data_IF_076745775576
#
_entry.id   IF_076745775576
#
_cell.length_a   1.000
_cell.length_b   1.000
_cell.length_c   1.000
_cell.angle_alpha   90.00
_cell.angle_beta   90.00
_cell.angle_gamma   90.00
#
_symmetry.space_group_name_H-M   'P 1'
#
loop_
_entity.id
_entity.type
_entity.pdbx_description
1 polymer ?
#
# COMPACT_ATOMS: atom_id res chain seq x y z
N UNK A 1 50.01 -62.11 -3.20
CA UNK A 1 48.75 -61.42 -4.11
C UNK A 1 47.38 -61.02 -3.46
N UNK A 2 47.09 -62.22 -2.42
CA UNK A 2 45.30 -61.59 -2.24
C UNK A 2 45.03 -60.65 -1.25
N UNK A 3 46.48 -59.85 -0.59
CA UNK A 3 46.72 -58.51 0.18
C UNK A 3 46.71 -57.57 -0.77
N UNK A 4 47.23 -57.35 -2.00
CA UNK A 4 46.97 -56.55 -2.92
C UNK A 4 46.32 -56.21 -3.85
N UNK A 5 45.54 -57.17 -4.02
CA UNK A 5 44.46 -57.47 -4.77
C UNK A 5 42.94 -56.68 -3.72
N UNK A 6 42.68 -56.81 -2.37
CA UNK A 6 41.99 -56.27 -1.27
C UNK A 6 42.17 -54.88 -1.09
N UNK A 7 44.21 -54.15 -1.52
CA UNK A 7 43.95 -53.00 -1.01
C UNK A 7 43.50 -52.57 -2.65
N UNK A 8 44.05 -53.01 -3.43
CA UNK A 8 43.68 -52.33 -5.09
C UNK A 8 41.81 -52.48 -5.32
N UNK A 9 41.32 -53.00 -4.78
CA UNK A 9 39.77 -52.89 -4.57
C UNK A 9 39.24 -52.04 -3.69
N UNK A 10 39.59 -51.64 -2.25
CA UNK A 10 39.33 -50.41 -1.63
C UNK A 10 39.76 -49.02 -1.83
N UNK A 11 40.56 -48.67 -2.96
CA UNK A 11 41.05 -47.80 -3.36
C UNK A 11 40.29 -47.15 -4.62
N UNK A 12 39.79 -48.18 -5.16
CA UNK A 12 38.99 -47.91 -6.15
C UNK A 12 37.52 -47.09 -5.80
N UNK A 13 37.30 -48.28 -4.56
CA UNK A 13 35.63 -47.84 -4.30
C UNK A 13 35.81 -46.47 -3.81
N UNK A 14 36.80 -45.99 -2.84
CA UNK A 14 37.21 -45.34 -2.52
C UNK A 14 36.86 -43.69 -3.12
N UNK A 15 37.76 -44.40 -4.66
CA UNK A 15 37.85 -42.90 -5.38
C UNK A 15 36.72 -42.66 -6.46
N UNK A 16 35.49 -43.74 -6.51
CA UNK A 16 34.42 -43.94 -6.90
C UNK A 16 33.70 -43.27 -6.07
N UNK A 17 33.83 -43.40 -4.59
CA UNK A 17 32.58 -42.58 -3.96
C UNK A 17 33.01 -41.52 -3.34
N UNK A 18 34.35 -40.69 -3.66
CA UNK A 18 35.12 -39.31 -3.91
C UNK A 18 34.30 -38.97 -5.07
N UNK A 19 34.59 -39.49 -6.33
CA UNK A 19 33.95 -39.18 -7.62
C UNK A 19 32.26 -38.23 -7.60
N UNK A 20 31.71 -39.19 -7.25
CA UNK A 20 30.18 -38.95 -6.66
C UNK A 20 29.50 -37.89 -5.87
N UNK A 21 30.96 -37.75 -4.69
CA UNK A 21 30.57 -36.60 -3.35
C UNK A 21 31.19 -35.63 -4.62
N UNK A 22 32.08 -35.29 -5.40
CA UNK A 22 32.26 -34.41 -5.61
C UNK A 22 31.48 -33.53 -6.72
N UNK A 23 30.33 -34.52 -7.56
CA UNK A 23 29.85 -34.09 -8.60
C UNK A 23 28.38 -33.69 -7.95
N UNK A 24 28.05 -34.54 -6.51
CA UNK A 24 26.96 -33.69 -5.88
C UNK A 24 27.10 -32.65 -5.11
N UNK A 25 28.44 -32.42 -4.87
CA UNK A 25 28.95 -30.71 -4.21
C UNK A 25 28.84 -30.39 -5.31
N UNK A 26 29.24 -29.98 -6.47
CA UNK A 26 29.77 -29.08 -7.88
C UNK A 26 28.62 -28.80 -8.11
N UNK A 27 27.17 -29.90 -8.01
CA UNK A 27 25.52 -29.66 -8.53
C UNK A 27 25.21 -28.52 -7.54
N UNK A 28 25.28 -29.04 -6.41
CA UNK A 28 25.00 -28.10 -5.23
C UNK A 28 25.37 -26.38 -5.66
N UNK A 29 26.70 -26.52 -5.45
CA UNK A 29 26.97 -24.92 -5.59
C UNK A 29 26.72 -24.65 -6.96
N UNK A 30 26.90 -24.75 -8.33
CA UNK A 30 26.12 -24.23 -9.24
C UNK A 30 25.10 -24.04 -9.05
N UNK A 31 23.92 -24.64 -8.45
CA UNK A 31 22.48 -24.40 -7.98
C UNK A 31 22.27 -23.06 -7.31
N UNK A 32 23.26 -23.38 -6.56
CA UNK A 32 23.16 -22.01 -5.44
C UNK A 32 23.78 -20.61 -6.12
N UNK A 33 24.68 -20.92 -6.95
CA UNK A 33 25.60 -19.53 -7.60
C UNK A 33 23.93 -19.08 -8.81
N UNK A 34 23.69 -20.35 -9.38
CA UNK A 34 22.27 -19.53 -10.63
C UNK A 34 21.43 -18.95 -9.52
N UNK A 35 20.82 -19.43 -8.12
CA UNK A 35 19.96 -19.13 -7.38
C UNK A 35 20.69 -17.14 -6.93
N UNK A 36 21.38 -17.34 -6.42
CA UNK A 36 22.41 -15.70 -6.15
C UNK A 36 22.21 -14.87 -7.60
N UNK A 37 22.49 -15.64 -8.71
CA UNK A 37 22.74 -14.44 -10.03
C UNK A 37 21.41 -14.02 -10.12
N UNK A 38 19.95 -14.77 -10.26
CA UNK A 38 18.90 -14.70 -10.05
C UNK A 38 18.28 -13.40 -9.29
N UNK A 39 18.80 -13.61 -7.93
CA UNK A 39 18.41 -12.78 -7.07
C UNK A 39 18.87 -11.62 -6.98
N UNK A 40 20.59 -11.40 -7.43
CA UNK A 40 20.94 -10.07 -7.85
C UNK A 40 20.38 -9.46 -9.25
N UNK A 41 20.16 -9.74 -10.48
CA UNK A 41 19.28 -9.73 -11.42
C UNK A 41 18.08 -8.84 -10.91
N UNK A 42 17.17 -9.87 -10.52
CA UNK A 42 16.23 -9.30 -9.71
C UNK A 42 16.40 -7.91 -8.80
N UNK A 43 17.41 -8.35 -7.98
CA UNK A 43 17.50 -6.67 -7.36
C UNK A 43 18.13 -5.20 -7.87
N UNK A 44 18.78 -5.70 -9.34
CA UNK A 44 19.10 -4.94 -9.81
C UNK A 44 18.03 -4.40 -10.63
N UNK A 45 17.03 -5.04 -11.55
CA UNK A 45 16.23 -4.49 -12.03
C UNK A 45 14.75 -4.03 -11.20
N UNK A 46 14.48 -4.44 -9.73
CA UNK A 46 13.13 -4.18 -9.20
C UNK A 46 13.66 -2.78 -7.75
N UNK A 47 14.67 -2.64 -7.46
CA UNK A 47 15.18 -2.02 -6.71
C UNK A 47 14.63 -0.76 -6.27
N UNK A 48 14.92 -0.01 -6.99
CA UNK A 48 14.37 1.60 -7.84
C UNK A 48 12.98 1.01 -7.88
N UNK A 49 12.41 0.47 -8.29
CA UNK A 49 10.89 0.18 -9.07
C UNK A 49 10.47 0.10 -7.73
N UNK A 50 11.03 -0.75 -6.72
CA UNK A 50 9.98 -0.55 -5.73
C UNK A 50 10.24 0.31 -4.38
N UNK A 51 11.49 1.22 -4.67
CA UNK A 51 11.50 2.47 -3.70
C UNK A 51 10.56 3.14 -4.36
N UNK A 52 10.50 3.24 -5.95
CA UNK A 52 9.31 4.21 -6.26
C UNK A 52 8.04 4.35 -6.15
N UNK A 53 7.30 2.97 -6.10
CA UNK A 53 6.12 2.47 -6.06
C UNK A 53 6.13 2.50 -4.51
N UNK A 54 7.17 1.98 -3.43
CA UNK A 54 7.06 2.34 -1.72
C UNK A 54 6.28 3.91 -1.63
N UNK A 55 7.59 4.67 -2.37
CA UNK A 55 7.39 6.39 -1.95
C UNK A 55 5.80 6.80 -2.76
N UNK A 56 5.02 6.15 -3.42
CA UNK A 56 3.83 6.57 -4.13
C UNK A 56 2.69 6.24 -3.30
N UNK A 57 3.04 4.71 -3.02
CA UNK A 57 1.83 4.46 -1.92
C UNK A 57 1.55 4.58 -0.72
N UNK A 58 2.77 5.49 0.24
CA UNK A 58 2.81 5.93 1.20
C UNK A 58 2.46 7.81 0.86
N UNK A 59 1.85 8.11 -0.07
CA UNK A 59 1.50 9.24 -0.32
C UNK A 59 -0.06 9.44 -0.30
N UNK A 60 -0.55 7.96 -0.53
CA UNK A 60 -2.16 8.42 -0.66
C UNK A 60 -2.54 8.43 1.57
N UNK A 61 -3.74 8.94 1.17
CA UNK A 61 -4.16 9.54 2.54
C UNK A 61 -4.47 8.16 2.99
N UNK A 62 -4.48 8.22 4.98
CA UNK A 62 -5.01 7.19 5.44
C UNK A 62 -6.22 6.99 6.26
N UNK A 63 -7.38 8.00 5.88
CA UNK A 63 -8.43 8.09 6.31
C UNK A 63 -9.04 8.48 4.56
N UNK A 64 -10.27 8.00 4.73
CA UNK A 64 -11.50 7.83 3.79
C UNK A 64 -12.15 9.32 3.82
N UNK A 65 -12.34 10.25 2.58
CA UNK A 65 -13.25 10.94 3.06
C UNK A 65 -14.70 10.90 3.94
N UNK A 66 -15.15 9.72 4.20
CA UNK A 66 -16.46 9.12 5.21
C UNK A 66 -15.95 9.04 6.46
N UNK A 67 -14.22 9.03 6.21
CA UNK A 67 -14.27 8.40 7.62
C UNK A 67 -14.02 9.93 8.83
N UNK A 68 -13.51 11.08 7.45
CA UNK A 68 -13.47 12.58 7.86
C UNK A 68 -14.90 13.06 8.35
N UNK A 69 -15.74 13.03 7.62
CA UNK A 69 -17.21 13.19 7.50
C UNK A 69 -17.90 12.70 9.01
N UNK A 70 -17.69 11.59 9.82
CA UNK A 70 -17.90 10.93 10.78
C UNK A 70 -18.65 12.04 11.56
N UNK A 71 -17.72 13.49 11.84
CA UNK A 71 -17.63 14.57 13.21
C UNK A 71 -19.01 15.63 12.80
N UNK A 72 -20.08 15.35 11.50
CA UNK A 72 -20.98 16.22 10.54
C UNK A 72 -22.23 15.47 10.88
N UNK A 73 -22.95 16.46 11.43
CA UNK A 73 -24.28 16.10 11.32
C UNK A 73 -24.85 15.87 10.21
N UNK A 74 -25.98 14.60 9.89
CA UNK A 74 -26.28 15.10 8.37
C UNK A 74 -25.35 15.03 7.43
N UNK A 75 -23.99 14.74 7.33
CA UNK A 75 -22.64 14.86 6.09
C UNK A 75 -23.39 14.49 5.05
N UNK A 76 -22.58 14.89 3.53
CA UNK A 76 -22.89 14.66 2.65
C UNK A 76 -22.19 13.17 2.36
N UNK A 77 -22.50 12.20 1.81
CA UNK A 77 -21.73 10.77 1.36
C UNK A 77 -21.34 11.00 0.54
N UNK A 78 -19.68 11.09 0.41
CA UNK A 78 -19.04 10.87 -0.56
C UNK A 78 -18.68 9.46 -1.42
N UNK A 79 -19.08 9.75 -2.75
CA UNK A 79 -18.28 8.63 -3.69
C UNK A 79 -18.17 9.08 -4.78
N UNK A 80 -17.30 8.21 -5.93
CA UNK A 80 -16.67 8.81 -7.47
C UNK A 80 -15.98 9.88 -7.54
N UNK A 81 -15.21 9.87 -6.52
CA UNK A 81 -14.23 10.72 -6.78
C UNK A 81 -14.76 12.46 -6.31
N UNK A 82 -16.22 12.84 -6.20
CA UNK A 82 -17.10 13.79 -6.29
C UNK A 82 -16.52 14.79 -4.86
N UNK A 83 -15.53 14.86 -4.59
CA UNK A 83 -14.65 16.03 -3.70
C UNK A 83 -15.29 16.97 -3.70
N UNK A 84 -15.62 17.96 -4.81
CA UNK A 84 -16.18 19.24 -5.16
C UNK A 84 -17.60 19.02 -4.74
N UNK A 85 -18.28 18.12 -5.00
CA UNK A 85 -19.73 18.10 -4.69
C UNK A 85 -19.84 17.78 -3.10
N UNK A 86 -18.99 17.25 -2.49
CA UNK A 86 -19.21 17.17 -0.77
C UNK A 86 -18.69 18.43 -0.46
N UNK A 87 -17.63 19.15 -0.80
CA UNK A 87 -17.30 20.86 -0.27
C UNK A 87 -18.31 22.09 -0.13
N UNK A 88 -19.01 21.87 -2.04
CA UNK A 88 -19.86 22.84 -2.23
C UNK A 88 -20.59 22.49 -0.95
N UNK A 89 -21.40 20.91 -0.71
CA UNK A 89 -22.47 20.75 0.22
C UNK A 89 -21.93 21.36 1.68
N UNK A 90 -20.93 21.01 2.11
CA UNK A 90 -20.59 21.46 3.18
C UNK A 90 -20.67 23.04 2.96
N UNK A 91 -20.64 23.58 2.67
CA UNK A 91 -20.47 25.27 2.19
C UNK A 91 -22.11 25.73 2.54
N UNK A 92 -22.74 24.99 1.62
CA UNK A 92 -24.25 25.43 1.67
C UNK A 92 -24.69 25.29 2.98
N UNK A 93 -24.22 24.04 3.38
CA UNK A 93 -24.87 23.69 4.74
C UNK A 93 -24.06 24.58 5.92
N UNK A 94 -22.75 24.86 5.97
CA UNK A 94 -22.26 26.01 6.74
C UNK A 94 -22.86 27.32 6.55
N UNK A 95 -23.54 28.37 5.19
CA UNK A 95 -24.19 29.33 5.53
C UNK A 95 -25.68 29.05 5.88
N UNK A 96 -26.33 28.26 6.10
CA UNK A 96 -27.46 27.95 6.64
C UNK A 96 -27.63 28.24 7.95
N UNK A 97 -26.32 27.09 8.39
CA UNK A 97 -26.30 27.24 9.79
C UNK A 97 -25.89 28.81 10.42
N UNK A 98 -25.34 29.72 9.44
CA UNK A 98 -24.74 30.96 9.27
C UNK A 98 -26.21 32.52 9.42
N UNK A 99 -27.39 31.78 8.73
CA UNK A 99 -28.12 32.49 8.61
C UNK A 99 -29.28 32.04 9.65
N UNK A 100 -29.23 30.46 10.20
CA UNK A 100 -30.04 30.66 11.34
C UNK A 100 -29.13 31.68 12.64
N UNK A 101 -28.29 31.75 12.61
CA UNK A 101 -28.02 32.93 13.96
C UNK A 101 -28.69 33.87 13.84
N UNK A 102 -28.49 34.29 12.60
CA UNK A 102 -29.69 35.99 12.41
C UNK A 102 -31.42 35.65 12.96
N UNK A 103 -31.72 34.70 13.64
CA UNK A 103 -33.02 34.49 13.92
C UNK A 103 -33.46 35.62 14.98
N UNK A 104 -34.17 36.19 15.61
CA UNK A 104 -34.30 36.82 16.98
C UNK A 104 -35.29 36.17 17.45
N UNK A 105 -34.99 35.88 18.79
CA UNK A 105 -35.37 35.37 20.41
C UNK A 105 -34.65 33.64 20.16
N UNK A 106 -33.22 33.28 19.85
CA UNK A 106 -32.69 32.26 19.26
C UNK A 106 -32.02 32.12 21.02
N UNK A 107 -31.98 31.05 21.74
CA UNK A 107 -31.75 30.71 23.16
C UNK A 107 -30.46 30.39 22.76
N UNK A 108 -29.37 30.65 24.10
CA UNK A 108 -28.35 30.32 24.01
C UNK A 108 -27.96 28.71 23.97
N UNK A 109 -28.22 27.83 24.33
CA UNK A 109 -27.83 26.71 24.04
C UNK A 109 -28.21 26.17 23.00
N UNK A 110 -28.57 26.81 21.85
CA UNK A 110 -29.22 26.51 20.49
C UNK A 110 -28.04 27.20 19.57
N UNK A 111 -28.14 28.56 20.49
CA UNK A 111 -26.83 29.57 19.81
C UNK A 111 -25.72 28.71 19.46
N UNK A 112 -24.87 28.16 20.69
CA UNK A 112 -24.04 27.24 20.79
C UNK A 112 -23.91 26.33 19.98
N UNK A 113 -24.92 25.62 20.05
CA UNK A 113 -25.05 24.73 18.96
C UNK A 113 -24.93 24.72 17.27
N UNK A 114 -25.40 25.70 16.82
CA UNK A 114 -25.22 25.96 16.02
C UNK A 114 -23.96 26.47 15.62
N UNK A 115 -22.74 27.37 16.57
CA UNK A 115 -21.74 27.97 16.39
C UNK A 115 -20.74 26.40 16.21
N UNK A 116 -21.06 25.42 16.94
CA UNK A 116 -20.30 23.96 16.83
C UNK A 116 -20.47 23.42 15.47
N UNK A 117 -21.76 23.22 15.05
CA UNK A 117 -22.04 22.86 14.08
C UNK A 117 -21.24 23.70 13.18
N UNK A 118 -21.33 24.82 12.63
CA UNK A 118 -20.15 25.65 12.12
C UNK A 118 -18.87 25.42 11.98
N UNK A 119 -18.57 25.13 13.26
CA UNK A 119 -17.03 24.98 13.11
C UNK A 119 -16.36 23.51 12.88
N UNK A 120 -17.42 22.32 12.96
CA UNK A 120 -17.68 21.30 12.64
C UNK A 120 -17.27 21.03 11.12
N UNK A 121 -18.23 21.79 10.45
CA UNK A 121 -17.69 21.74 9.03
C UNK A 121 -16.83 22.56 8.28
N UNK A 122 -16.61 23.48 9.19
CA UNK A 122 -15.39 24.29 8.68
C UNK A 122 -14.22 23.18 9.21
N UNK A 123 -14.09 22.47 9.79
CA UNK A 123 -12.80 21.65 10.08
C UNK A 123 -13.40 20.68 8.98
N UNK A 124 -14.00 19.73 9.05
CA UNK A 124 -14.28 19.00 7.73
C UNK A 124 -13.92 19.50 6.72
N UNK A 125 -13.79 20.65 6.14
CA UNK A 125 -13.86 21.02 4.49
C UNK A 125 -12.50 21.22 4.76
N UNK A 126 -12.04 21.90 5.43
CA UNK A 126 -9.97 21.79 5.43
C UNK A 126 -9.76 20.75 5.13
N UNK A 127 -10.36 19.08 6.16
CA UNK A 127 -9.54 18.34 6.23
C UNK A 127 -9.91 17.07 4.88
N UNK A 128 -11.04 17.65 4.21
CA UNK A 128 -11.70 16.62 2.85
C UNK A 128 -10.66 17.62 1.87
N UNK A 129 -9.98 18.75 2.07
CA UNK A 129 -9.33 19.44 1.00
C UNK A 129 -7.95 19.24 0.93
N UNK A 130 -7.34 18.95 2.07
CA UNK A 130 -6.41 18.00 1.83
C UNK A 130 -5.95 16.91 1.80
N UNK A 131 -6.95 16.05 2.13
CA UNK A 131 -6.81 14.74 1.23
C UNK A 131 -7.20 14.76 -0.24
N UNK A 132 -8.22 15.35 -0.62
CA UNK A 132 -8.56 15.46 -2.04
C UNK A 132 -6.56 15.71 -2.73
N UNK A 133 -6.11 16.98 -2.35
CA UNK A 133 -4.79 17.15 -3.01
C UNK A 133 -3.71 16.25 -2.88
N UNK A 134 -3.77 15.63 -1.53
CA UNK A 134 -2.81 13.89 -1.43
C UNK A 134 -2.97 12.56 -2.09
N UNK A 135 -4.87 12.53 -2.28
CA UNK A 135 -4.91 11.78 -3.08
C UNK A 135 -4.78 11.50 -4.49
N UNK A 136 -4.98 12.96 -5.37
CA UNK A 136 -5.12 13.38 -6.59
C UNK A 136 -3.27 12.90 -6.70
N UNK A 137 -2.28 13.60 -6.06
CA UNK A 137 -1.00 13.28 -6.37
C UNK A 137 -0.48 12.47 -5.97
N UNK A 138 -1.08 10.99 -5.25
CA UNK A 138 -0.67 9.75 -5.15
C UNK A 138 -1.31 9.12 -6.46
N UNK A 139 -2.55 9.26 -7.02
CA UNK A 139 -2.84 8.65 -8.19
C UNK A 139 -2.33 8.90 -9.57
N UNK A 140 -2.00 10.17 -9.11
CA UNK A 140 -1.21 11.03 -10.72
C UNK A 140 -0.31 10.03 -10.51
N UNK A 141 1.12 10.22 -9.43
CA UNK A 141 1.63 9.63 -9.57
C UNK A 141 2.26 7.86 -9.67
N UNK A 142 1.28 7.52 -9.21
CA UNK A 142 0.83 6.30 -9.89
C UNK A 142 0.39 5.67 -10.99
N UNK A 143 -0.41 7.06 -11.73
CA UNK A 143 -0.46 6.50 -13.16
C UNK A 143 0.73 6.88 -13.97
N UNK A 144 1.93 7.74 -14.02
CA UNK A 144 3.20 7.81 -13.75
C UNK A 144 4.13 6.47 -13.71
N UNK A 145 3.41 5.58 -12.23
CA UNK A 145 4.52 4.33 -12.05
C UNK A 145 4.06 3.59 -13.08
N UNK A 146 2.78 3.38 -13.86
CA UNK A 146 2.08 2.43 -13.98
C UNK A 146 2.46 2.84 -15.87
N UNK A 147 2.76 3.78 -16.43
CA UNK A 147 3.00 3.98 -17.57
C UNK A 147 4.81 3.85 -17.89
N UNK A 148 5.84 3.77 -16.67
CA UNK A 148 7.06 3.99 -16.67
C UNK A 148 7.81 2.79 -16.37
N UNK A 149 7.13 2.46 -15.00
CA UNK A 149 7.97 1.60 -14.50
C UNK A 149 7.62 0.20 -14.26
N UNK A 150 6.02 -0.02 -14.86
CA UNK A 150 5.30 -1.15 -14.47
C UNK A 150 5.62 -2.22 -15.45
N UNK A 151 6.59 -2.16 -16.46
CA UNK A 151 6.90 -2.75 -17.30
C UNK A 151 8.04 -4.09 -16.63
N UNK A 152 8.69 -3.19 -15.99
CA UNK A 152 10.19 -4.08 -15.40
C UNK A 152 9.79 -4.08 -13.78
N UNK A 153 8.48 -3.86 -13.33
CA UNK A 153 7.49 -4.36 -12.11
C UNK A 153 7.15 -6.09 -12.53
N UNK A 154 6.27 -5.96 -13.58
CA UNK A 154 5.35 -7.21 -14.28
C UNK A 154 5.97 -8.43 -14.47
N UNK A 155 7.57 -8.00 -15.23
CA UNK A 155 8.87 -8.58 -16.07
C UNK A 155 9.38 -9.73 -14.20
N UNK A 156 9.73 -8.83 -13.70
CA UNK A 156 10.95 -9.18 -12.51
C UNK A 156 9.99 -9.75 -11.20
N UNK A 157 9.00 -8.74 -11.04
CA UNK A 157 7.99 -9.15 -9.13
C UNK A 157 7.67 -10.57 -9.57
N UNK A 158 8.23 -11.03 -8.45
CA UNK A 158 7.37 -12.42 -7.57
C UNK A 158 5.98 -12.01 -7.11
N UNK A 159 5.13 -13.63 -7.62
CA UNK A 159 3.39 -12.88 -7.90
C UNK A 159 3.13 -12.98 -6.76
N UNK A 160 3.40 -13.10 -5.64
CA UNK A 160 3.06 -12.53 -4.42
C UNK A 160 2.97 -10.96 -4.00
N UNK A 161 4.16 -10.50 -4.56
CA UNK A 161 4.56 -8.83 -4.45
C UNK A 161 3.16 -8.12 -5.74
N UNK A 162 2.82 -9.27 -6.79
CA UNK A 162 1.95 -8.39 -7.77
C UNK A 162 0.55 -8.51 -7.57
N UNK A 163 0.09 -9.67 -6.36
CA UNK A 163 -1.14 -9.97 -5.60
C UNK A 163 -1.42 -8.47 -4.64
N UNK A 164 -0.67 -8.20 -4.05
CA UNK A 164 -0.70 -7.55 -2.39
C UNK A 164 -1.01 -5.99 -3.52
N UNK A 165 -0.23 -5.96 -5.02
CA UNK A 165 -0.28 -4.65 -6.08
C UNK A 165 -2.09 -4.71 -5.83
N UNK A 166 -2.29 -5.59 -6.44
CA UNK A 166 -4.02 -5.34 -7.10
C UNK A 166 -4.79 -5.30 -5.46
N UNK A 167 -4.25 -6.11 -4.46
CA UNK A 167 -5.06 -5.92 -3.19
C UNK A 167 -4.92 -4.13 -2.71
N UNK A 168 -3.72 -3.19 -2.74
CA UNK A 168 -3.87 -2.10 -2.75
C UNK A 168 -4.69 -1.43 -3.51
N UNK A 169 -5.11 -1.84 -5.00
CA UNK A 169 -5.30 -0.84 -5.66
C UNK A 169 -6.67 -1.10 -5.16
N UNK A 170 -7.39 -2.14 -4.76
CA UNK A 170 -9.17 -2.32 -4.67
C UNK A 170 -9.60 -1.54 -3.25
N UNK A 171 -8.41 -1.76 -2.37
CA UNK A 171 -8.75 -0.96 -1.23
C UNK A 171 -8.74 0.56 -2.03
N UNK A 172 -7.72 1.02 -2.23
CA UNK A 172 -7.91 2.49 -2.94
C UNK A 172 -9.14 2.18 -3.67
N UNK A 173 -9.68 1.81 -4.45
CA UNK A 173 -10.87 1.95 -5.11
C UNK A 173 -11.82 2.07 -4.53
N UNK A 174 -11.98 0.88 -3.56
CA UNK A 174 -13.37 0.70 -2.56
C UNK A 174 -13.27 2.12 -1.85
N UNK A 175 -12.30 2.71 -1.12
CA UNK A 175 -12.26 4.13 -0.71
C UNK A 175 -12.58 5.40 -0.76
N UNK A 176 -11.62 5.67 -2.04
CA UNK A 176 -11.87 6.79 -3.02
C UNK A 176 -12.58 7.12 -3.94
N UNK A 177 -13.17 5.52 -4.41
CA UNK A 177 -13.93 5.23 -5.86
C UNK A 177 -15.49 5.09 -5.39
N UNK A 178 -15.52 4.12 -4.53
CA UNK A 178 -16.69 3.37 -4.17
C UNK A 178 -16.98 4.03 -2.70
N UNK A 179 -16.16 4.76 -1.68
CA UNK A 179 -17.19 5.52 -0.51
C UNK A 179 -16.64 4.91 0.82
N UNK A 180 -16.02 3.61 0.10
CA UNK A 180 -16.25 3.00 1.59
C UNK A 180 -15.21 4.03 2.67
N UNK A 181 -15.40 3.29 4.22
CA UNK A 181 -14.91 3.97 4.98
C UNK A 181 -13.46 3.37 5.26
N UNK A 182 -12.64 3.56 5.51
CA UNK A 182 -10.69 3.22 5.63
C UNK A 182 -10.61 2.80 7.28
N UNK A 183 -11.21 2.97 7.70
CA UNK A 183 -11.18 3.02 9.51
C UNK A 183 -10.82 4.01 10.26
N UNK A 184 -10.24 3.95 11.28
CA UNK A 184 -9.96 4.97 11.95
C UNK A 184 -8.04 5.12 11.81
N UNK A 185 -8.14 6.60 11.83
CA UNK A 185 -6.79 7.08 11.54
C UNK A 185 -5.63 6.63 12.34
N UNK A 186 -6.37 6.86 13.98
CA UNK A 186 -5.75 6.55 15.43
C UNK A 186 -5.11 5.11 15.27
N UNK A 187 -6.01 3.88 14.76
CA UNK A 187 -6.16 2.53 15.04
C UNK A 187 -5.17 2.25 13.79
N UNK A 188 -3.80 2.12 13.33
CA UNK A 188 -3.57 1.68 12.62
C UNK A 188 -3.63 -0.15 11.81
N UNK A 189 -3.90 -0.80 12.96
CA UNK A 189 -4.51 -2.52 13.01
C UNK A 189 -6.01 -2.71 11.80
N UNK A 190 -6.79 -1.41 12.57
CA UNK A 190 -8.02 -1.41 11.80
C UNK A 190 -8.41 -0.95 10.59
N UNK A 191 -7.13 -0.42 10.48
CA UNK A 191 -7.16 1.07 8.88
C UNK A 191 -6.94 -0.13 7.86
N UNK A 192 -7.83 -0.27 6.48
CA UNK A 192 -7.29 -1.02 5.53
C UNK A 192 -6.48 -0.84 4.70
N UNK A 193 -6.26 0.78 4.79
CA UNK A 193 -5.42 1.46 3.60
C UNK A 193 -4.19 0.86 4.54
N UNK A 194 -3.51 1.38 5.74
CA UNK A 194 -2.22 0.66 6.34
C UNK A 194 -2.39 -0.33 6.26
N UNK A 195 -3.05 -1.71 6.77
CA UNK A 195 -2.31 -3.29 6.52
C UNK A 195 -2.24 -3.41 5.06
N UNK A 196 -2.76 -3.03 3.80
CA UNK A 196 -2.79 -3.45 2.49
C UNK A 196 -1.33 -2.70 2.26
N UNK A 197 -1.05 -1.74 2.46
CA UNK A 197 0.11 -1.07 2.14
C UNK A 197 1.14 -1.54 3.02
N UNK A 198 1.29 -1.68 4.24
CA UNK A 198 2.31 -2.53 4.92
C UNK A 198 2.13 -4.06 4.31
N UNK A 199 1.56 -4.80 4.08
CA UNK A 199 1.19 -5.93 3.24
C UNK A 199 2.27 -6.06 1.56
N UNK A 200 1.71 -4.92 1.67
CA UNK A 200 2.58 -4.39 0.14
C UNK A 200 4.24 -4.14 0.55
N UNK A 201 4.46 -3.69 1.28
CA UNK A 201 5.81 -3.29 1.37
C UNK A 201 6.68 -4.51 1.70
N UNK A 202 5.97 -5.24 2.89
CA UNK A 202 6.82 -6.07 3.49
C UNK A 202 7.25 -7.82 2.43
N UNK A 203 5.96 -7.60 1.62
CA UNK A 203 6.35 -8.78 0.21
C UNK A 203 7.09 -8.34 -0.84
N UNK A 204 7.44 -6.79 -1.43
CA UNK A 204 8.34 -6.39 -1.69
C UNK A 204 9.57 -6.67 -0.95
N UNK A 205 10.19 -6.52 0.05
CA UNK A 205 10.82 -6.93 1.01
C UNK A 205 11.56 -7.93 0.84
N UNK A 206 10.39 -9.45 1.02
CA UNK A 206 10.77 -10.43 0.97
C UNK A 206 11.03 -11.09 -0.30
N UNK A 207 10.47 -10.27 -1.24
CA UNK A 207 10.92 -10.91 -3.14
C UNK A 207 12.57 -10.19 -2.85
N UNK A 208 12.77 -9.57 -2.79
CA UNK A 208 14.36 -8.95 -2.72
C UNK A 208 15.31 -9.84 -1.85
N UNK A 209 14.66 -10.92 -0.90
CA UNK A 209 15.12 -11.60 0.30
C UNK A 209 15.93 -10.17 1.00
N UNK A 210 15.03 -9.54 1.65
CA UNK A 210 15.61 -8.43 2.92
C UNK A 210 14.66 -9.34 3.75
#
# INVERSE_FOLDING_TARGET
MITALISAGATLTVAIITLIINAYIERFRSKLEIQQKMLQSKRENLNDVYKILISIISLYPSSSPNDIMKFVEYSPNYSMEHYDAVLRSLDYQAEDYKNQLNVVNLDYERKSDIETQISNREYVKNKISENRDEYYIARDKYKSFCECDKVAFDLYAGQEVRNRLVEFEVVIHNVFISGQNAGEDGDPINNIIHVSRINLINSMRSDLGI
#
